data_IF_371976352571
#
_entry.id   IF_371976352571
#
_cell.length_a   1.000
_cell.length_b   1.000
_cell.length_c   1.000
_cell.angle_alpha   90.00
_cell.angle_beta   90.00
_cell.angle_gamma   90.00
#
_symmetry.space_group_name_H-M   'P 1'
#
loop_
_entity.id
_entity.type
_entity.pdbx_description
1 polymer ?
#
# COMPACT_ATOMS: atom_id res chain seq x y z
N UNK A 1 40.48 31.56 27.87
CA UNK A 1 39.57 31.39 26.34
C UNK A 1 38.15 30.27 26.32
N UNK A 2 37.87 30.35 25.62
CA UNK A 2 36.50 30.53 24.58
C UNK A 2 36.09 29.01 25.40
N UNK A 3 34.34 28.77 25.81
CA UNK A 3 33.88 27.75 25.84
C UNK A 3 33.78 26.61 24.64
N UNK A 4 34.11 25.73 24.73
CA UNK A 4 32.78 25.04 23.46
C UNK A 4 32.26 23.33 24.41
N UNK A 5 30.91 23.39 24.78
CA UNK A 5 30.18 22.57 25.37
C UNK A 5 29.55 21.94 24.10
N UNK A 6 30.24 20.75 24.05
CA UNK A 6 29.50 19.78 22.87
C UNK A 6 27.80 19.13 23.20
N UNK A 7 27.08 19.84 22.47
CA UNK A 7 25.76 19.27 22.34
C UNK A 7 26.27 17.22 22.26
N UNK A 8 25.76 16.67 23.46
CA UNK A 8 25.57 15.11 23.31
C UNK A 8 24.29 15.11 22.64
N UNK A 9 23.86 14.88 21.30
CA UNK A 9 22.80 14.69 21.52
C UNK A 9 22.25 13.28 21.64
N UNK A 10 21.19 13.89 23.06
CA UNK A 10 20.82 12.16 23.56
C UNK A 10 19.73 11.79 22.49
N UNK A 11 20.26 10.19 22.18
CA UNK A 11 19.18 9.50 21.47
C UNK A 11 18.60 9.14 22.52
N UNK A 12 16.67 10.07 22.39
CA UNK A 12 15.79 9.37 23.42
C UNK A 12 15.43 8.46 22.51
N UNK A 13 16.16 7.45 23.52
CA UNK A 13 15.33 5.74 23.44
C UNK A 13 14.14 5.33 24.17
N UNK A 14 13.09 6.66 24.51
CA UNK A 14 11.83 6.56 25.28
C UNK A 14 11.06 6.83 24.33
N UNK A 15 10.62 6.27 23.24
CA UNK A 15 9.11 6.15 22.78
C UNK A 15 9.33 4.86 21.91
N UNK A 16 9.64 4.27 22.26
CA UNK A 16 9.93 3.24 21.55
C UNK A 16 8.79 1.86 21.84
N UNK A 17 8.09 2.55 22.89
CA UNK A 17 6.58 1.31 23.55
C UNK A 17 5.45 2.06 23.59
N UNK A 18 4.64 1.06 22.73
CA UNK A 18 3.60 1.24 22.66
C UNK A 18 2.95 1.90 20.96
N UNK A 19 3.56 2.86 19.98
CA UNK A 19 3.33 3.33 18.88
C UNK A 19 3.02 1.99 17.63
N UNK A 20 3.61 0.99 17.60
CA UNK A 20 2.43 -0.13 16.43
C UNK A 20 1.58 -1.06 16.81
N UNK A 21 0.23 0.15 17.75
CA UNK A 21 -0.73 -0.95 17.93
C UNK A 21 -1.39 -0.84 16.53
N UNK A 22 -1.30 -2.08 15.86
CA UNK A 22 -2.81 -2.18 14.65
C UNK A 22 -3.61 -2.56 15.66
N UNK A 23 -4.29 -1.52 16.63
CA UNK A 23 -5.36 -1.84 17.48
C UNK A 23 -6.93 -1.96 16.43
N UNK A 24 -7.25 -2.21 15.44
CA UNK A 24 -8.28 -1.70 14.74
C UNK A 24 -7.96 -2.92 13.71
N UNK A 25 -9.16 -3.81 13.53
CA UNK A 25 -9.09 -5.16 12.41
C UNK A 25 -9.06 -4.70 11.21
N UNK A 26 -9.32 -3.29 11.05
CA UNK A 26 -9.08 -2.06 9.38
C UNK A 26 -8.56 -1.18 10.06
N UNK A 27 -6.76 -0.69 9.70
CA UNK A 27 -6.42 0.22 10.21
C UNK A 27 -6.41 1.65 9.51
N UNK A 28 -7.15 2.93 9.30
CA UNK A 28 -7.39 3.54 8.88
C UNK A 28 -5.96 5.08 9.12
N UNK A 29 -5.82 5.17 7.56
CA UNK A 29 -4.94 6.30 7.44
C UNK A 29 -4.63 7.40 6.74
N UNK A 30 -4.29 8.75 7.14
CA UNK A 30 -4.76 9.81 6.71
C UNK A 30 -3.47 10.06 5.55
N UNK A 31 -4.21 10.50 4.27
CA UNK A 31 -2.58 10.80 3.72
C UNK A 31 -3.66 11.91 2.60
N UNK A 32 -2.24 12.39 1.77
CA UNK A 32 -2.67 13.11 0.47
C UNK A 32 -2.60 12.50 -0.76
N UNK A 33 -3.49 12.62 -1.95
CA UNK A 33 -3.09 11.86 -3.56
C UNK A 33 -2.15 12.44 -3.93
N UNK A 34 -1.24 12.66 -4.88
CA UNK A 34 -0.47 13.13 -5.67
C UNK A 34 -1.39 12.27 -7.07
N UNK A 35 -1.67 11.51 -7.09
CA UNK A 35 -2.53 10.72 -8.44
C UNK A 35 -2.04 9.52 -8.88
N UNK A 36 -2.68 9.36 -10.00
CA UNK A 36 -2.87 7.97 -10.79
C UNK A 36 -1.70 8.02 -11.89
N UNK A 37 -1.22 7.06 -12.65
CA UNK A 37 -0.35 6.88 -13.45
C UNK A 37 -0.81 5.57 -14.18
N UNK A 38 -1.04 5.32 -15.38
CA UNK A 38 -1.31 4.25 -16.30
C UNK A 38 0.75 3.43 -15.90
N UNK A 39 1.06 2.51 -15.98
CA UNK A 39 1.95 1.46 -16.29
C UNK A 39 1.81 0.98 -17.33
N UNK A 40 2.58 1.71 -18.28
CA UNK A 40 2.67 1.09 -19.96
C UNK A 40 3.83 -0.07 -20.33
N UNK A 41 5.10 0.23 -19.37
CA UNK A 41 5.76 -0.65 -19.14
C UNK A 41 5.27 -2.32 -18.30
N UNK A 42 5.95 -3.17 -19.27
CA UNK A 42 5.89 -4.81 -19.08
C UNK A 42 6.35 -4.81 -17.03
N UNK A 43 5.50 -4.85 -16.41
CA UNK A 43 5.34 -5.22 -15.06
C UNK A 43 6.75 -6.17 -14.65
N UNK A 44 7.20 -6.11 -14.49
CA UNK A 44 8.24 -7.44 -13.42
C UNK A 44 8.57 -6.56 -12.04
N UNK A 45 8.07 -7.57 -11.34
CA UNK A 45 8.82 -8.00 -9.69
C UNK A 45 9.64 -6.65 -9.45
N UNK A 46 10.90 -7.27 -10.00
CA UNK A 46 11.92 -7.06 -9.90
C UNK A 46 12.10 -5.00 -9.94
N UNK A 47 11.96 -4.91 -10.89
CA UNK A 47 11.90 -3.71 -11.91
C UNK A 47 10.53 -2.54 -10.70
N UNK A 48 9.91 -3.29 -9.87
CA UNK A 48 8.33 -2.51 -9.02
C UNK A 48 9.07 -1.20 -8.20
N UNK A 49 10.36 -1.02 -8.03
CA UNK A 49 10.62 -0.09 -7.24
C UNK A 49 11.12 1.23 -8.34
N UNK A 50 11.80 0.36 -9.52
CA UNK A 50 12.38 1.74 -10.12
C UNK A 50 10.95 2.08 -11.16
N UNK A 51 9.99 1.58 -11.10
CA UNK A 51 8.76 2.01 -12.00
C UNK A 51 7.74 2.59 -11.17
N UNK A 52 7.52 2.25 -9.64
CA UNK A 52 7.15 3.26 -9.05
C UNK A 52 7.49 4.53 -8.74
N UNK A 53 8.95 4.74 -9.04
CA UNK A 53 9.77 5.70 -8.45
C UNK A 53 9.25 7.05 -9.71
N UNK A 54 9.79 6.00 -11.05
CA UNK A 54 9.22 6.76 -12.21
C UNK A 54 7.79 7.55 -12.50
N UNK A 55 7.06 6.15 -11.91
CA UNK A 55 5.64 7.12 -11.69
C UNK A 55 5.08 8.67 -10.56
N UNK A 56 5.83 8.55 -9.47
CA UNK A 56 5.83 9.18 -8.55
C UNK A 56 6.78 10.48 -9.27
N UNK A 57 8.02 10.15 -9.81
CA UNK A 57 8.27 11.49 -10.62
C UNK A 57 7.75 11.82 -11.85
N UNK A 58 6.98 11.47 -12.51
CA UNK A 58 5.88 11.69 -13.42
C UNK A 58 4.73 12.73 -12.95
N UNK A 59 4.22 12.00 -11.70
CA UNK A 59 3.15 12.58 -10.89
C UNK A 59 3.63 13.79 -10.54
N UNK A 60 4.68 13.78 -9.88
CA UNK A 60 5.27 15.42 -8.96
C UNK A 60 5.09 16.11 -10.09
N UNK A 61 5.61 16.33 -11.53
CA UNK A 61 5.82 17.06 -12.33
C UNK A 61 4.42 17.34 -12.80
N UNK A 62 3.54 16.97 -13.03
CA UNK A 62 2.27 16.58 -13.36
C UNK A 62 1.46 17.36 -12.62
N UNK A 63 1.74 17.88 -11.25
CA UNK A 63 1.31 17.93 -10.19
C UNK A 63 1.51 19.60 -9.54
N UNK A 64 2.67 19.77 -10.67
CA UNK A 64 3.48 21.28 -10.33
C UNK A 64 2.29 22.24 -10.68
N UNK A 65 1.79 21.41 -11.91
CA UNK A 65 1.13 21.88 -12.67
C UNK A 65 -0.96 22.17 -12.36
N UNK A 66 -0.87 21.32 -11.37
CA UNK A 66 -2.44 21.07 -10.62
C UNK A 66 -2.43 21.51 -9.54
N UNK A 67 -3.28 22.53 -8.88
CA UNK A 67 -3.15 22.84 -8.07
C UNK A 67 -4.20 22.99 -6.73
N UNK A 68 -3.91 21.50 -6.53
CA UNK A 68 -4.46 21.04 -5.15
C UNK A 68 -4.37 19.54 -5.21
N UNK A 69 -3.56 19.52 -4.18
CA UNK A 69 -3.24 17.86 -3.52
C UNK A 69 -4.68 17.92 -2.89
N UNK A 70 -5.34 16.47 -3.01
CA UNK A 70 -6.59 15.93 -2.65
C UNK A 70 -6.56 15.24 -1.15
N UNK A 71 -7.38 15.72 0.05
CA UNK A 71 -6.67 15.23 1.16
C UNK A 71 -7.81 13.36 0.94
N UNK A 72 -6.95 12.07 1.17
CA UNK A 72 -7.67 10.96 1.06
C UNK A 72 -7.42 10.50 2.73
N UNK A 73 -8.32 9.49 3.09
CA UNK A 73 -8.40 8.26 4.12
C UNK A 73 -8.32 6.89 3.66
N UNK A 74 -6.61 6.27 3.47
CA UNK A 74 -7.23 4.78 2.90
C UNK A 74 -7.36 4.08 4.46
N UNK A 75 -8.13 3.33 4.32
CA UNK A 75 -8.34 2.10 5.01
C UNK A 75 -7.96 0.35 4.53
N UNK A 76 -6.99 0.06 5.18
CA UNK A 76 -6.77 -2.10 4.59
C UNK A 76 -7.58 -2.39 5.49
N UNK A 77 -8.41 -3.03 4.87
CA UNK A 77 -8.99 -4.42 5.60
C UNK A 77 -8.59 -5.69 4.81
N UNK A 78 -8.19 -6.56 6.04
CA UNK A 78 -7.91 -7.87 5.87
C UNK A 78 -8.20 -8.80 5.12
N UNK A 79 -9.57 -8.36 4.56
CA UNK A 79 -10.77 -9.15 3.60
C UNK A 79 -10.16 -9.31 2.45
N UNK A 80 -10.22 -10.32 1.59
CA UNK A 80 -9.79 -10.53 0.70
C UNK A 80 -10.77 -9.50 -0.44
N UNK A 81 -11.81 -9.58 -0.25
CA UNK A 81 -13.01 -8.81 -0.85
C UNK A 81 -12.53 -7.28 -1.50
N UNK A 82 -12.07 -6.88 0.01
CA UNK A 82 -12.48 -5.52 0.48
C UNK A 82 -11.01 -4.19 0.32
N UNK A 83 -9.57 -5.12 0.66
CA UNK A 83 -8.35 -5.29 0.66
C UNK A 83 -8.11 -3.43 1.12
N UNK A 84 -8.00 -2.71 0.10
CA UNK A 84 -7.80 -1.51 0.12
C UNK A 84 -8.92 -0.43 -0.34
N UNK A 85 -9.12 0.39 0.46
CA UNK A 85 -10.24 1.25 0.68
C UNK A 85 -9.64 2.43 0.71
N UNK A 86 -10.08 3.72 -0.78
CA UNK A 86 -9.50 4.74 -0.88
C UNK A 86 -10.60 5.89 -0.85
N UNK A 87 -10.53 6.93 0.25
CA UNK A 87 -11.81 7.91 0.19
C UNK A 87 -11.20 9.27 0.19
N UNK A 88 -11.67 9.76 -0.61
CA UNK A 88 -11.47 11.22 -0.56
C UNK A 88 -12.08 11.97 0.41
N UNK A 89 -11.60 13.15 1.08
CA UNK A 89 -12.26 13.96 1.98
C UNK A 89 -12.82 14.86 1.04
N UNK A 90 -14.12 15.05 1.51
CA UNK A 90 -14.82 16.18 0.49
C UNK A 90 -15.64 15.75 -0.72
N UNK A 91 -14.88 14.62 -1.66
CA UNK A 91 -15.81 13.79 -2.76
C UNK A 91 -16.95 12.80 -2.04
N UNK A 92 -17.66 12.30 -2.66
CA UNK A 92 -18.32 11.06 -2.32
C UNK A 92 -17.61 9.62 -2.99
N UNK A 93 -16.61 9.66 -3.37
CA UNK A 93 -15.71 9.04 -4.13
C UNK A 93 -14.80 7.94 -3.33
N UNK A 94 -15.26 6.59 -3.40
CA UNK A 94 -14.28 5.57 -3.03
C UNK A 94 -13.87 4.95 -3.24
N UNK A 95 -12.57 4.66 -3.83
CA UNK A 95 -12.00 3.86 -4.74
C UNK A 95 -11.68 2.16 -3.84
N UNK A 96 -12.40 1.44 -3.84
CA UNK A 96 -11.76 -0.33 -3.29
C UNK A 96 -11.00 -0.68 -4.22
N UNK A 97 -10.18 -1.00 -4.06
CA UNK A 97 -8.90 -1.53 -4.66
C UNK A 97 -8.89 -3.02 -3.54
N UNK A 98 -8.91 -4.32 -4.55
CA UNK A 98 -8.98 -5.89 -4.07
C UNK A 98 -7.43 -6.28 -3.92
N UNK A 99 -7.24 -7.01 -2.63
CA UNK A 99 -5.98 -7.54 -2.34
C UNK A 99 -5.26 -7.59 -3.47
N UNK A 100 -6.05 -8.91 -3.91
CA UNK A 100 -5.92 -9.73 -5.78
C UNK A 100 -5.33 -8.43 -6.40
N UNK A 101 -5.54 -6.97 -6.84
CA UNK A 101 -5.15 -6.86 -7.83
C UNK A 101 -4.32 -5.91 -7.59
N UNK A 102 -3.54 -5.83 -6.41
CA UNK A 102 -2.33 -5.29 -6.26
C UNK A 102 -0.85 -5.71 -6.53
N UNK A 103 -0.71 -5.37 -7.23
CA UNK A 103 0.50 -6.33 -7.84
C UNK A 103 1.83 -5.76 -6.92
N UNK A 104 1.99 -5.17 -6.18
CA UNK A 104 3.30 -4.56 -5.78
C UNK A 104 2.47 -3.33 -5.12
N UNK A 105 3.48 -2.99 -3.83
CA UNK A 105 3.21 -1.78 -2.91
C UNK A 105 4.78 -1.55 -2.21
N UNK A 106 5.11 -0.08 -2.28
CA UNK A 106 6.27 0.49 -1.84
C UNK A 106 6.39 1.80 -1.22
N UNK A 107 7.09 2.46 -0.60
CA UNK A 107 7.53 3.46 -0.48
C UNK A 107 9.01 4.12 -0.35
N UNK A 108 8.51 5.13 -1.60
CA UNK A 108 9.97 5.91 -1.96
C UNK A 108 11.23 6.35 -1.13
N UNK A 109 12.29 6.26 -2.20
CA UNK A 109 13.31 6.07 -1.80
C UNK A 109 14.26 7.19 -1.53
N UNK A 110 13.37 8.31 -1.83
CA UNK A 110 13.71 9.92 -2.01
C UNK A 110 13.18 10.07 -0.99
N UNK A 111 11.74 10.16 -0.91
CA UNK A 111 10.88 10.46 0.13
C UNK A 111 10.40 9.95 0.87
N UNK A 112 10.41 9.24 1.95
CA UNK A 112 10.35 8.04 2.90
C UNK A 112 8.48 8.54 2.86
N UNK A 113 8.17 9.95 2.85
CA UNK A 113 6.68 10.08 3.33
C UNK A 113 6.00 9.74 2.68
N UNK A 114 6.33 9.76 0.65
CA UNK A 114 5.70 8.84 0.18
C UNK A 114 5.45 7.33 -0.04
N UNK A 115 3.87 7.10 -0.53
CA UNK A 115 4.00 5.19 -0.50
C UNK A 115 3.22 5.85 -1.70
N UNK A 116 3.19 4.26 -2.30
CA UNK A 116 2.95 4.41 -3.69
C UNK A 116 2.50 2.55 -3.84
N UNK A 117 1.53 2.45 -4.56
CA UNK A 117 1.17 0.98 -4.74
C UNK A 117 0.24 0.61 -6.51
N UNK A 118 0.87 -0.30 -7.20
CA UNK A 118 0.43 -0.79 -8.16
C UNK A 118 -0.69 -2.18 -7.86
N UNK A 119 -1.62 -1.21 -8.70
CA UNK A 119 -2.78 -2.20 -8.64
C UNK A 119 -3.08 -2.55 -10.04
N UNK A 120 -4.29 -3.54 -10.65
CA UNK A 120 -4.73 -3.45 -11.81
C UNK A 120 -6.52 -3.16 -11.43
N UNK A 121 -6.54 -2.44 -12.47
CA UNK A 121 -7.86 -1.34 -12.47
C UNK A 121 -8.32 -1.79 -13.64
N UNK A 122 -9.51 -2.49 -14.07
CA UNK A 122 -10.35 -2.75 -15.49
C UNK A 122 -8.90 -3.09 -16.66
N UNK A 123 -8.35 -4.04 -16.25
CA UNK A 123 -6.98 -4.49 -17.29
C UNK A 123 -6.34 -3.93 -17.39
N UNK A 124 -5.84 -3.02 -16.55
CA UNK A 124 -4.56 -1.91 -16.74
C UNK A 124 -4.08 -1.77 -15.44
N UNK A 125 -2.90 -1.50 -15.33
CA UNK A 125 -1.60 -1.41 -14.32
C UNK A 125 -1.92 0.02 -14.12
N UNK A 126 -2.17 0.63 -12.83
CA UNK A 126 -1.95 1.85 -12.11
C UNK A 126 -1.35 1.95 -11.43
N UNK A 127 -0.74 2.86 -11.59
CA UNK A 127 0.65 3.17 -10.17
C UNK A 127 -0.19 4.40 -9.23
N UNK A 128 -0.13 4.52 -8.24
CA UNK A 128 -1.00 5.12 -7.34
C UNK A 128 -0.31 5.78 -6.05
N UNK A 129 -0.09 7.28 -5.78
CA UNK A 129 1.08 7.58 -5.11
C UNK A 129 0.28 8.58 -4.30
N UNK A 130 0.56 8.32 -2.91
CA UNK A 130 0.35 9.05 -1.77
C UNK A 130 0.77 10.03 -0.46
N UNK A 131 1.31 11.16 -0.28
CA UNK A 131 1.90 11.72 0.65
C UNK A 131 1.26 11.68 2.00
N UNK A 132 1.82 11.07 2.72
CA UNK A 132 1.60 10.71 4.43
C UNK A 132 2.56 12.36 4.89
N UNK A 133 1.96 12.49 5.96
CA UNK A 133 2.43 13.46 7.03
C UNK A 133 3.93 13.11 7.61
N UNK A 134 3.89 11.63 8.39
CA UNK A 134 5.16 11.30 8.52
C UNK A 134 5.58 10.47 8.04
N UNK A 135 6.95 9.72 7.89
CA UNK A 135 7.35 8.98 6.92
C UNK A 135 6.80 7.37 8.36
N UNK A 136 6.93 7.46 9.30
CA UNK A 136 6.45 6.45 10.31
C UNK A 136 5.26 5.91 9.69
N UNK A 137 4.31 6.56 9.64
CA UNK A 137 2.51 6.38 9.03
C UNK A 137 3.13 5.96 7.22
N UNK A 138 3.70 6.28 6.55
CA UNK A 138 3.88 5.54 5.24
C UNK A 138 4.54 4.07 5.56
N UNK A 139 5.33 3.83 6.22
CA UNK A 139 5.85 2.26 6.77
C UNK A 139 4.47 1.70 7.47
N UNK A 140 4.29 2.26 8.18
CA UNK A 140 3.03 1.64 9.01
C UNK A 140 1.97 1.53 7.89
N UNK A 141 1.66 1.75 7.18
CA UNK A 141 0.83 1.75 5.75
C UNK A 141 0.95 0.30 5.09
N UNK A 142 2.70 0.27 4.68
CA UNK A 142 3.58 -0.62 3.70
C UNK A 142 3.29 -1.98 4.26
N UNK A 143 3.45 -1.46 5.55
CA UNK A 143 3.58 -2.67 6.60
C UNK A 143 2.61 -3.62 6.97
N UNK A 144 1.26 -2.98 7.19
CA UNK A 144 0.28 -3.13 7.50
C UNK A 144 -0.64 -3.46 5.93
N UNK A 145 -0.35 -3.23 4.51
CA UNK A 145 -0.91 -3.86 3.39
C UNK A 145 -0.24 -5.24 3.59
N UNK A 146 0.86 -5.31 3.40
CA UNK A 146 1.81 -6.65 3.37
C UNK A 146 1.70 -7.52 4.06
N UNK A 147 1.35 -7.41 5.10
CA UNK A 147 0.25 -8.25 6.46
C UNK A 147 -0.37 -8.93 5.77
N UNK A 148 -1.69 -7.57 5.46
CA UNK A 148 -3.60 -8.18 4.79
C UNK A 148 -2.65 -8.83 3.55
N UNK A 149 -1.78 -8.52 3.11
CA UNK A 149 -1.43 -9.77 1.43
C UNK A 149 -0.94 -10.99 1.69
N UNK A 150 -0.08 -11.48 2.98
CA UNK A 150 0.76 -12.69 3.37
C UNK A 150 -1.09 -13.04 4.26
N UNK A 151 -1.92 -12.90 4.54
CA UNK A 151 -3.20 -13.05 4.96
C UNK A 151 -4.04 -13.38 4.00
N UNK A 152 -3.96 -12.85 2.90
CA UNK A 152 -5.23 -13.13 2.17
C UNK A 152 -4.49 -13.96 0.99
N UNK A 153 -2.97 -14.03 1.17
CA UNK A 153 -2.53 -14.88 -0.15
C UNK A 153 -2.90 -16.42 0.77
N UNK A 154 -2.34 -16.75 1.89
CA UNK A 154 -2.65 -17.77 2.88
C UNK A 154 -4.14 -18.23 2.70
N UNK A 155 -5.25 -17.60 2.52
CA UNK A 155 -6.46 -17.86 2.61
C UNK A 155 -7.00 -18.09 1.25
N UNK A 156 -6.15 -17.77 0.09
CA UNK A 156 -6.64 -18.25 -1.28
C UNK A 156 -5.79 -19.18 -1.43
N UNK A 157 -4.62 -19.45 -0.96
CA UNK A 157 -3.86 -20.95 -1.44
C UNK A 157 -5.05 -22.17 -0.42
N UNK A 158 -5.30 -21.60 1.11
CA UNK A 158 -6.04 -22.41 1.52
C UNK A 158 -7.66 -23.20 1.19
N UNK A 159 -8.15 -21.51 0.33
CA UNK A 159 -9.23 -21.55 -0.36
C UNK A 159 -9.09 -23.00 -1.51
N UNK A 160 -7.93 -22.41 -2.36
CA UNK A 160 -7.36 -23.77 -3.61
C UNK A 160 -7.39 -24.73 -3.19
N UNK A 161 -6.41 -25.30 -2.25
CA UNK A 161 -6.42 -26.51 -1.74
C UNK A 161 -7.69 -27.26 -1.45
N UNK A 162 -8.47 -26.60 -1.32
CA UNK A 162 -9.75 -27.39 -0.66
C UNK A 162 -10.32 -27.65 -1.92
N UNK A 163 -10.81 -26.29 -2.83
CA UNK A 163 -11.19 -26.62 -4.10
C UNK A 163 -11.04 -27.92 -4.96
N UNK A 164 -9.38 -27.85 -5.13
CA UNK A 164 -8.87 -28.82 -5.96
C UNK A 164 -8.98 -30.16 -5.33
N UNK A 165 -8.87 -30.13 -3.74
CA UNK A 165 -9.35 -31.99 -2.87
C UNK A 165 -11.02 -32.07 -3.47
N UNK A 166 -11.68 -31.31 -3.12
CA UNK A 166 -13.00 -31.21 -3.80
C UNK A 166 -13.33 -31.91 -5.27
N UNK A 167 -12.58 -31.23 -6.15
CA UNK A 167 -12.73 -31.77 -7.97
C UNK A 167 -12.00 -33.25 -7.64
N UNK A 168 -10.91 -33.76 -6.87
CA UNK A 168 -10.31 -34.86 -6.58
C UNK A 168 -11.71 -35.54 -6.08
N UNK A 169 -12.62 -35.31 -5.70
CA UNK A 169 -13.86 -36.26 -4.63
C UNK A 169 -14.98 -36.22 -5.53
N UNK A 170 -15.07 -35.26 -6.39
CA UNK A 170 -16.61 -35.55 -7.77
C UNK A 170 -15.63 -36.04 -8.86
N UNK A 171 -14.30 -36.39 -9.31
CA UNK A 171 -13.85 -36.82 -10.40
C UNK A 171 -14.32 -38.59 -9.90
N UNK A 172 -13.54 -39.14 -8.56
CA UNK A 172 -13.96 -40.23 -8.41
C UNK A 172 -15.42 -40.81 -8.38
N UNK A 173 -16.34 -40.33 -7.99
CA UNK A 173 -17.69 -40.91 -7.94
C UNK A 173 -18.26 -40.45 -9.03
N UNK A 174 -17.58 -39.83 -10.78
CA UNK A 174 -18.66 -39.83 -11.93
C UNK A 174 -17.94 -41.17 -12.68
N UNK A 175 -17.04 -42.03 -12.39
CA UNK A 175 -16.58 -43.30 -12.80
C UNK A 175 -17.18 -44.38 -12.08
N UNK A 176 -18.07 -44.51 -11.60
CA UNK A 176 -18.82 -45.76 -11.32
C UNK A 176 -20.27 -45.68 -11.61
#
# INVERSE_FOLDING_TARGET
>A
MAKSKAPRRKFSSEKAKGYYELNDEEPTFAARYLGKTKVEDNFQPEKGLAISARCVDKLHGLLQSKGKRRKVSLLISSNISRGLTVTEQGSKNELCYKLFDIAFCSTDVRNHTIFSFIAECDGELQCQAFVFKTEERAKAMCLALSEAFTIAHGEWMRKRKREESRKGREEITADT
#
